data_IF_454090409592
#
_entry.id   IF_454090409592
#
_cell.length_a   1.000
_cell.length_b   1.000
_cell.length_c   1.000
_cell.angle_alpha   90.00
_cell.angle_beta   90.00
_cell.angle_gamma   90.00
#
_symmetry.space_group_name_H-M   'P 1'
#
loop_
_entity.id
_entity.type
_entity.pdbx_description
1 polymer ?
#
# COMPACT_ATOMS: atom_id res chain seq x y z
N UNK A 1 -4.22 -2.62 -24.26
CA UNK A 1 -5.68 -3.62 -24.29
C UNK A 1 -5.25 -5.15 -25.01
N UNK A 2 -4.43 -5.02 -26.53
CA UNK A 2 -4.17 -5.96 -27.01
C UNK A 2 -3.40 -6.90 -26.40
N UNK A 3 -1.91 -6.62 -25.59
CA UNK A 3 -0.93 -6.79 -24.76
C UNK A 3 -1.95 -7.67 -23.31
N UNK A 4 -3.00 -7.19 -22.91
CA UNK A 4 -3.50 -7.73 -21.90
C UNK A 4 -4.32 -8.80 -22.06
N UNK A 5 -4.79 -9.06 -23.37
CA UNK A 5 -5.89 -10.21 -23.68
C UNK A 5 -4.30 -11.31 -24.06
N UNK A 6 -3.29 -11.01 -24.55
CA UNK A 6 -1.96 -11.98 -24.95
C UNK A 6 -1.60 -12.68 -23.09
N UNK A 7 -1.57 -11.47 -22.21
CA UNK A 7 -1.27 -11.71 -20.63
C UNK A 7 -2.89 -12.93 -20.41
N UNK A 8 -3.56 -12.38 -20.59
CA UNK A 8 -4.87 -13.11 -19.80
C UNK A 8 -5.24 -14.46 -20.66
N UNK A 9 -4.83 -14.47 -22.09
CA UNK A 9 -5.21 -15.62 -22.84
C UNK A 9 -3.34 -16.73 -22.60
N UNK A 10 -2.42 -16.33 -21.92
CA UNK A 10 -1.12 -16.89 -21.67
C UNK A 10 -0.48 -17.43 -22.72
N UNK A 11 0.09 -16.24 -23.79
CA UNK A 11 0.43 -16.05 -25.13
C UNK A 11 1.37 -16.63 -24.82
N UNK A 12 2.39 -17.36 -26.10
CA UNK A 12 3.90 -17.74 -25.39
C UNK A 12 4.56 -16.22 -25.57
N UNK A 13 4.28 -15.45 -26.39
CA UNK A 13 5.17 -13.76 -26.54
C UNK A 13 5.30 -13.47 -25.72
N UNK A 14 4.49 -13.32 -24.61
CA UNK A 14 4.67 -12.53 -23.27
C UNK A 14 5.15 -13.72 -22.08
N UNK A 15 5.81 -14.60 -22.65
CA UNK A 15 6.43 -15.70 -21.19
C UNK A 15 7.17 -14.70 -20.44
N UNK A 16 7.65 -14.18 -21.02
CA UNK A 16 8.83 -13.13 -19.99
C UNK A 16 7.98 -12.36 -19.03
N UNK A 17 6.98 -11.47 -19.54
CA UNK A 17 5.99 -11.10 -18.50
C UNK A 17 5.56 -11.63 -17.39
N UNK A 18 4.64 -12.70 -18.11
CA UNK A 18 3.93 -13.73 -17.16
C UNK A 18 5.09 -14.50 -15.97
N UNK A 19 6.33 -14.70 -16.68
CA UNK A 19 7.50 -14.97 -15.45
C UNK A 19 7.34 -13.90 -14.62
N UNK A 20 7.49 -12.38 -15.11
CA UNK A 20 7.66 -11.39 -13.85
C UNK A 20 6.59 -11.72 -13.04
N UNK A 21 5.35 -11.85 -13.70
CA UNK A 21 4.15 -11.56 -12.51
C UNK A 21 4.34 -12.70 -11.13
N UNK A 22 4.52 -14.10 -11.94
CA UNK A 22 5.20 -15.04 -10.92
C UNK A 22 5.96 -14.70 -10.10
N UNK A 23 6.83 -14.31 -10.22
CA UNK A 23 8.12 -13.73 -9.57
C UNK A 23 7.45 -12.10 -8.36
N UNK A 24 7.20 -11.20 -9.10
CA UNK A 24 6.39 -10.39 -8.51
C UNK A 24 5.17 -10.66 -7.35
N UNK A 25 4.64 -12.17 -7.72
CA UNK A 25 3.48 -12.47 -6.40
C UNK A 25 4.42 -13.74 -5.69
N UNK A 26 5.56 -13.87 -6.17
CA UNK A 26 6.04 -15.00 -4.91
C UNK A 26 6.43 -13.79 -3.76
N UNK A 27 6.17 -13.88 -2.46
CA UNK A 27 6.27 -12.97 -1.38
C UNK A 27 7.36 -13.37 -0.64
N UNK A 28 8.59 -13.77 -1.28
CA UNK A 28 9.75 -13.61 -1.10
C UNK A 28 10.46 -12.31 -0.49
N UNK A 29 10.81 -12.38 0.57
CA UNK A 29 11.50 -11.04 0.79
C UNK A 29 12.65 -11.42 -0.19
N UNK A 30 12.82 -10.57 -1.42
CA UNK A 30 14.19 -10.09 -1.83
C UNK A 30 14.54 -9.08 -0.66
N UNK A 31 15.26 -9.33 0.53
CA UNK A 31 16.45 -8.56 0.79
C UNK A 31 17.44 -8.68 -0.01
N UNK A 32 17.44 -7.90 -0.98
CA UNK A 32 18.46 -7.64 -1.61
C UNK A 32 19.32 -7.32 -0.44
N UNK A 33 20.88 -8.14 -0.66
CA UNK A 33 21.63 -7.97 0.43
C UNK A 33 22.06 -6.40 0.21
N UNK A 34 21.31 -5.26 0.54
CA UNK A 34 21.82 -3.93 0.38
C UNK A 34 22.55 -3.51 1.63
N UNK A 35 23.56 -2.97 1.67
CA UNK A 35 24.37 -2.28 2.33
C UNK A 35 23.45 -0.93 3.28
N UNK A 36 23.01 -1.06 4.77
CA UNK A 36 22.46 -0.01 4.73
C UNK A 36 23.46 0.64 5.77
N UNK A 37 24.32 1.84 5.56
CA UNK A 37 24.44 2.71 6.45
C UNK A 37 24.13 3.81 7.13
N UNK A 38 23.86 3.21 8.41
CA UNK A 38 22.27 3.86 9.56
C UNK A 38 23.70 4.63 10.29
N UNK A 39 24.80 4.83 10.31
CA UNK A 39 26.05 5.28 11.62
C UNK A 39 27.33 5.58 10.95
N UNK A 40 27.66 6.74 10.97
CA UNK A 40 29.21 7.25 10.90
C UNK A 40 29.97 6.12 10.69
N UNK A 41 30.05 5.09 11.73
CA UNK A 41 31.07 4.17 12.17
C UNK A 41 30.79 2.60 11.00
N UNK A 42 29.38 2.55 10.83
CA UNK A 42 29.26 1.73 9.47
C UNK A 42 30.24 2.69 7.68
N UNK A 43 29.55 3.73 7.70
CA UNK A 43 29.80 4.63 6.88
C UNK A 43 31.12 4.29 6.95
N UNK A 44 31.92 4.95 8.17
CA UNK A 44 33.62 4.66 7.82
C UNK A 44 33.93 3.35 7.16
N UNK A 45 33.65 2.10 8.51
CA UNK A 45 33.56 1.04 7.48
C UNK A 45 34.28 0.58 6.68
N UNK A 46 32.71 0.93 6.05
CA UNK A 46 32.45 0.84 4.30
C UNK A 46 33.86 1.77 3.71
N UNK A 47 33.68 2.75 3.70
CA UNK A 47 35.31 3.09 2.77
C UNK A 47 36.19 3.00 3.01
N UNK A 48 36.68 2.45 4.31
CA UNK A 48 38.10 1.93 4.55
C UNK A 48 38.18 0.74 3.74
N UNK A 49 37.41 0.00 3.55
CA UNK A 49 37.33 -1.35 2.79
C UNK A 49 37.38 -1.22 1.19
N UNK A 50 37.89 0.08 0.82
CA UNK A 50 38.54 0.77 -0.48
C UNK A 50 37.86 1.96 -1.35
N UNK A 51 37.40 2.40 -0.67
CA UNK A 51 36.74 3.84 -1.43
C UNK A 51 37.19 5.28 -0.54
N UNK A 52 38.39 5.41 -0.48
CA UNK A 52 38.57 6.66 0.07
C UNK A 52 39.35 7.60 -1.10
N UNK A 53 38.75 8.78 -1.39
CA UNK A 53 39.32 9.86 -2.37
C UNK A 53 41.04 9.84 -2.24
N UNK A 54 41.02 10.70 -3.18
CA UNK A 54 42.71 10.76 -3.51
C UNK A 54 42.74 13.07 -3.03
N UNK A 55 43.26 13.74 -3.35
CA UNK A 55 43.22 14.85 -3.16
C UNK A 55 42.85 15.27 -4.34
N UNK A 56 42.14 15.05 -5.47
CA UNK A 56 41.64 15.54 -6.51
C UNK A 56 40.28 14.77 -6.56
N UNK A 57 40.01 14.12 -6.18
CA UNK A 57 38.50 13.43 -6.57
C UNK A 57 37.72 13.55 -4.95
N UNK A 58 36.34 13.24 -5.26
CA UNK A 58 35.30 13.19 -4.07
C UNK A 58 34.39 11.77 -4.38
N UNK A 59 34.33 10.88 -3.44
CA UNK A 59 33.45 10.06 -3.10
C UNK A 59 32.04 10.68 -2.69
N UNK A 60 31.12 10.03 -3.33
CA UNK A 60 29.95 9.99 -2.73
C UNK A 60 29.04 9.13 -3.12
N UNK A 61 28.69 8.26 -1.90
CA UNK A 61 27.64 7.01 -1.47
C UNK A 61 26.06 7.83 -1.71
N UNK A 62 25.57 7.48 -2.58
CA UNK A 62 24.39 7.63 -2.87
C UNK A 62 23.16 6.85 -2.63
N UNK A 63 22.37 7.49 -1.66
CA UNK A 63 21.65 6.55 -0.46
C UNK A 63 20.04 6.68 -0.79
N UNK A 64 19.08 5.43 -0.39
CA UNK A 64 17.72 5.49 -0.48
C UNK A 64 17.47 5.70 0.53
N UNK A 65 15.67 6.28 1.24
CA UNK A 65 14.99 6.72 1.94
C UNK A 65 15.41 5.56 3.27
N UNK A 66 16.04 4.13 3.08
CA UNK A 66 16.21 3.43 3.96
C UNK A 66 17.67 3.09 4.12
N UNK A 67 18.69 4.21 3.89
CA UNK A 67 20.08 4.23 3.82
C UNK A 67 20.46 3.19 3.42
N UNK A 68 20.01 2.81 2.17
CA UNK A 68 21.06 2.23 1.24
C UNK A 68 21.77 2.07 0.46
N UNK A 69 22.92 1.88 0.38
CA UNK A 69 23.82 2.17 -1.11
C UNK A 69 22.92 2.24 -2.50
N UNK A 70 22.59 2.93 -3.06
CA UNK A 70 22.00 2.86 -4.45
C UNK A 70 23.46 2.60 -5.33
N UNK A 71 24.00 4.34 -5.28
CA UNK A 71 25.18 3.79 -5.80
C UNK A 71 26.74 4.67 -5.36
N UNK A 72 28.11 4.16 -5.88
CA UNK A 72 29.08 4.38 -5.11
C UNK A 72 29.53 5.05 -6.16
N UNK A 73 30.11 6.17 -6.28
CA UNK A 73 30.87 7.22 -7.25
C UNK A 73 31.92 7.93 -7.23
N UNK A 74 32.75 8.24 -7.30
CA UNK A 74 33.63 8.83 -7.58
C UNK A 74 34.10 9.87 -8.81
N UNK A 75 34.49 11.37 -8.10
CA UNK A 75 34.18 12.48 -9.61
C UNK A 75 35.18 13.38 -9.18
N UNK A 76 35.98 13.71 -9.99
CA UNK A 76 37.11 14.53 -10.09
C UNK A 76 36.39 16.47 -9.22
N UNK A 77 37.18 16.71 -8.66
CA UNK A 77 37.07 18.15 -7.93
C UNK A 77 36.39 19.29 -8.97
N UNK A 78 37.23 19.44 -10.66
CA UNK A 78 36.51 19.80 -11.40
C UNK A 78 35.45 19.62 -12.40
N UNK A 79 34.89 18.22 -11.98
CA UNK A 79 34.01 18.15 -13.11
C UNK A 79 32.66 18.71 -13.16
N UNK A 80 32.14 19.41 -14.49
CA UNK A 80 30.96 20.06 -14.37
C UNK A 80 29.96 19.58 -13.85
N UNK A 81 29.34 19.90 -13.27
CA UNK A 81 28.04 19.90 -12.57
C UNK A 81 27.04 18.72 -12.75
N UNK A 82 26.76 19.13 -13.91
CA UNK A 82 25.60 18.37 -14.82
C UNK A 82 26.29 16.82 -15.17
N UNK A 83 27.44 16.68 -15.40
CA UNK A 83 28.11 15.36 -15.35
C UNK A 83 28.35 14.29 -14.62
N UNK A 84 28.59 15.34 -13.25
CA UNK A 84 28.25 14.77 -11.91
C UNK A 84 27.08 14.30 -11.28
N UNK A 85 26.14 14.73 -12.06
CA UNK A 85 24.72 14.77 -11.58
C UNK A 85 24.36 13.65 -12.31
N UNK A 86 24.92 13.23 -13.54
CA UNK A 86 24.44 12.17 -14.71
C UNK A 86 24.64 10.81 -13.84
N UNK A 87 25.87 10.83 -13.00
CA UNK A 87 26.32 9.82 -12.45
C UNK A 87 25.38 9.81 -10.98
N UNK A 88 25.61 10.97 -10.14
CA UNK A 88 24.72 11.30 -9.09
C UNK A 88 23.11 10.01 -9.18
N UNK A 89 22.65 10.95 -10.49
CA UNK A 89 21.15 10.62 -10.20
C UNK A 89 20.61 9.24 -10.29
N UNK A 90 19.40 9.05 -9.56
CA UNK A 90 18.73 7.83 -9.14
C UNK A 90 17.46 8.23 -8.55
N UNK A 91 15.99 7.54 -9.39
CA UNK A 91 15.13 8.13 -8.80
C UNK A 91 14.49 7.51 -7.88
N UNK A 92 15.53 6.84 -6.92
CA UNK A 92 15.59 6.55 -5.78
C UNK A 92 16.33 7.46 -4.33
N UNK A 93 17.23 8.01 -4.70
CA UNK A 93 18.22 9.15 -4.46
C UNK A 93 17.10 9.62 -3.22
N UNK A 94 17.63 9.69 -1.90
CA UNK A 94 16.80 10.90 -1.06
C UNK A 94 18.15 11.95 -0.79
N UNK A 95 19.13 10.61 0.33
CA UNK A 95 20.56 11.39 0.77
C UNK A 95 21.46 11.08 -0.28
N UNK A 96 22.64 11.42 0.83
CA UNK A 96 23.85 11.22 0.13
C UNK A 96 24.61 11.25 1.25
N UNK A 97 26.53 10.37 1.55
CA UNK A 97 27.53 11.01 1.97
C UNK A 97 28.70 11.34 1.07
N UNK A 98 29.34 12.54 1.50
CA UNK A 98 30.18 12.85 0.52
C UNK A 98 31.49 12.83 1.59
N UNK A 99 32.63 12.52 0.73
CA UNK A 99 34.14 12.23 1.55
C UNK A 99 34.84 13.07 0.27
N UNK A 100 35.48 13.62 1.05
CA UNK A 100 36.77 14.54 0.50
C UNK A 100 38.18 13.95 1.48
N UNK A 101 39.20 14.61 0.39
CA UNK A 101 40.58 15.20 1.29
C UNK A 101 41.04 16.27 2.09
N UNK A 102 41.24 16.54 3.31
CA UNK A 102 41.10 17.70 3.60
C UNK A 102 41.84 19.13 3.64
N UNK A 103 41.14 19.54 2.52
CA UNK A 103 41.18 20.96 1.48
C UNK A 103 39.85 21.57 1.85
N UNK A 104 39.86 22.45 2.18
CA UNK A 104 38.55 23.38 2.70
C UNK A 104 37.26 23.70 1.62
N UNK A 105 36.67 22.55 0.85
CA UNK A 105 36.13 22.25 0.24
C UNK A 105 34.62 23.11 0.42
N UNK A 106 34.60 23.91 1.76
CA UNK A 106 33.52 24.85 1.87
C UNK A 106 33.60 26.36 1.32
N UNK A 107 34.73 26.82 0.54
CA UNK A 107 34.79 28.08 -0.13
C UNK A 107 34.47 28.40 -1.08
N UNK A 108 33.79 27.20 -1.92
CA UNK A 108 33.27 27.63 -3.53
C UNK A 108 32.40 26.74 -3.89
N UNK A 109 31.13 26.96 -3.15
CA UNK A 109 29.85 26.52 -4.17
C UNK A 109 30.41 24.94 -5.04
N UNK A 110 30.40 24.05 -4.15
CA UNK A 110 30.87 22.94 -4.61
C UNK A 110 29.97 21.67 -4.49
N UNK A 111 29.56 20.41 -5.53
CA UNK A 111 29.16 19.82 -5.31
C UNK A 111 27.62 19.12 -4.76
N UNK A 112 28.50 19.60 -3.25
CA UNK A 112 27.72 19.34 -2.24
C UNK A 112 26.27 20.32 -1.85
N UNK A 113 26.37 21.79 -2.21
CA UNK A 113 25.81 22.73 -2.27
C UNK A 113 24.88 22.14 -3.29
N UNK A 114 25.10 22.09 -4.72
CA UNK A 114 24.08 22.21 -5.74
C UNK A 114 22.99 20.64 -5.41
N UNK A 115 23.88 19.80 -4.89
CA UNK A 115 23.03 18.50 -4.01
C UNK A 115 21.94 18.58 -3.50
N UNK A 116 22.37 19.57 -2.00
CA UNK A 116 21.54 20.09 -1.17
C UNK A 116 20.63 20.65 -1.57
N UNK A 117 20.80 22.23 -2.88
CA UNK A 117 19.76 22.75 -3.02
C UNK A 117 18.77 21.81 -4.02
N UNK A 118 18.92 20.66 -4.35
CA UNK A 118 18.26 19.90 -5.71
C UNK A 118 17.53 19.35 -4.64
N UNK A 119 17.68 19.14 -3.00
CA UNK A 119 16.55 18.98 -2.30
C UNK A 119 17.22 17.35 -1.79
N UNK A 120 18.29 16.48 -2.27
CA UNK A 120 19.00 15.47 -1.52
C UNK A 120 19.54 15.79 -0.14
N UNK A 121 19.30 14.86 0.84
CA UNK A 121 19.64 15.25 1.94
C UNK A 121 21.62 14.95 2.50
N UNK A 122 22.10 15.56 2.22
CA UNK A 122 23.60 15.42 2.80
C UNK A 122 23.59 14.73 4.66
N UNK A 123 23.79 13.13 4.38
CA UNK A 123 24.07 12.92 5.95
C UNK A 123 25.24 12.64 6.74
N UNK A 124 26.24 12.89 6.16
CA UNK A 124 27.76 12.90 6.72
C UNK A 124 28.44 13.84 5.99
N UNK A 125 29.33 14.21 5.82
CA UNK A 125 30.71 15.20 5.16
C UNK A 125 31.67 14.45 5.60
N UNK A 126 32.78 13.52 5.24
CA UNK A 126 33.99 13.02 5.98
C UNK A 126 35.34 13.83 5.02
N UNK A 127 35.59 14.66 6.19
CA UNK A 127 36.95 14.63 5.54
C UNK A 127 38.11 13.83 5.78
N UNK A 128 38.74 13.64 5.10
CA UNK A 128 39.64 12.40 5.22
C UNK A 128 41.62 12.95 4.94
N UNK A 129 41.99 12.60 6.06
CA UNK A 129 43.80 13.15 6.00
C UNK A 129 43.87 11.35 7.05
N UNK A 130 45.33 11.50 6.47
CA UNK A 130 46.87 11.08 7.48
C UNK A 130 47.20 11.72 8.81
N UNK A 131 46.79 11.03 9.74
CA UNK A 131 47.36 11.63 11.24
C UNK A 131 48.73 12.01 11.19
N UNK A 132 49.40 12.69 11.63
CA UNK A 132 50.99 13.61 11.11
C UNK A 132 52.00 12.20 12.27
N UNK A 133 50.98 11.69 13.22
CA UNK A 133 51.55 10.92 14.12
C UNK A 133 51.55 9.22 14.28
N UNK A 134 50.43 9.08 13.08
CA UNK A 134 50.33 7.27 12.86
C UNK A 134 50.32 7.20 11.56
N UNK A 135 50.09 6.33 10.94
CA UNK A 135 49.78 5.92 9.53
C UNK A 135 48.21 5.79 9.65
N UNK A 136 47.60 5.87 10.61
CA UNK A 136 46.20 6.02 10.84
C UNK A 136 45.38 7.04 9.61
N UNK A 137 44.30 6.84 9.19
CA UNK A 137 43.76 7.60 8.34
C UNK A 137 42.16 8.03 9.32
N UNK A 138 42.31 9.29 9.27
CA UNK A 138 41.32 10.05 9.86
C UNK A 138 39.87 10.47 9.24
N UNK A 139 38.72 10.15 9.92
CA UNK A 139 37.60 10.89 9.22
C UNK A 139 36.83 11.88 10.07
N UNK A 140 36.92 13.05 9.90
CA UNK A 140 36.11 13.75 10.47
C UNK A 140 35.05 14.32 9.78
N UNK A 141 33.70 14.00 10.41
CA UNK A 141 32.38 14.06 9.94
C UNK A 141 31.89 15.34 10.19
N UNK A 142 32.01 16.47 9.20
CA UNK A 142 31.57 17.71 9.64
C UNK A 142 30.19 17.98 9.29
N UNK A 143 29.03 19.08 10.33
CA UNK A 143 27.69 19.34 9.86
C UNK A 143 28.04 20.93 10.13
N UNK A 144 27.27 21.50 9.25
CA UNK A 144 27.29 23.04 9.35
C UNK A 144 28.74 23.79 9.59
N UNK A 145 30.07 23.34 9.14
CA UNK A 145 30.98 23.51 9.45
C UNK A 145 31.99 23.56 10.78
N UNK A 146 30.59 22.63 11.33
CA UNK A 146 31.33 21.87 12.76
C UNK A 146 31.74 20.51 12.64
N UNK A 147 32.90 20.01 13.51
CA UNK A 147 33.32 18.64 13.58
C UNK A 147 32.33 17.69 14.90
N UNK A 148 31.65 17.27 14.06
CA UNK A 148 30.68 16.40 15.11
C UNK A 148 31.12 14.81 15.60
N UNK A 149 31.73 14.51 14.63
CA UNK A 149 32.62 13.04 15.41
C UNK A 149 33.99 12.89 14.58
N UNK A 150 34.75 12.32 15.32
CA UNK A 150 36.39 11.98 14.86
C UNK A 150 36.17 10.52 14.96
N UNK A 151 36.56 9.70 13.45
CA UNK A 151 36.82 8.09 13.55
C UNK A 151 38.20 8.11 13.28
N UNK A 152 39.08 7.47 14.28
CA UNK A 152 40.48 6.87 13.34
C UNK A 152 40.37 5.46 13.03
N UNK A 153 40.70 5.32 12.05
CA UNK A 153 40.78 3.93 11.58
C UNK A 153 42.57 3.59 11.02
N UNK A 154 42.84 2.60 11.89
CA UNK A 154 43.92 1.97 11.88
C UNK A 154 44.33 1.04 10.13
N UNK A 155 44.98 2.02 9.30
CA UNK A 155 45.07 1.63 8.11
C UNK A 155 46.56 1.86 8.08
N UNK A 156 47.22 0.55 7.30
CA UNK A 156 48.24 0.50 6.87
C UNK A 156 49.08 1.37 5.74
N UNK A 157 47.50 1.72 5.45
CA UNK A 157 48.34 2.68 3.53
C UNK A 157 47.54 4.07 3.80
N UNK A 158 48.56 4.93 4.03
CA UNK A 158 48.34 6.59 3.90
C UNK A 158 47.14 7.12 2.91
N UNK A 159 46.47 6.32 2.01
CA UNK A 159 45.64 6.55 1.04
C UNK A 159 45.69 5.37 0.17
N UNK A 160 44.42 5.04 0.04
CA UNK A 160 43.93 3.69 -0.70
C UNK A 160 43.95 4.30 -1.96
N UNK A 161 44.61 3.19 -3.01
CA UNK A 161 44.43 4.04 -4.47
C UNK A 161 43.27 4.32 -4.97
N UNK A 162 43.55 5.31 -5.43
CA UNK A 162 41.77 5.77 -6.44
C UNK A 162 41.44 4.56 -7.43
N UNK A 163 40.16 4.22 -7.29
CA UNK A 163 39.78 3.38 -8.49
C UNK A 163 39.08 4.03 -9.51
N UNK A 164 39.17 3.35 -10.62
CA UNK A 164 38.05 3.32 -11.81
C UNK A 164 36.73 3.23 -11.35
N UNK A 165 35.92 4.14 -11.27
CA UNK A 165 34.42 3.93 -11.21
C UNK A 165 34.19 2.29 -10.72
N UNK A 166 33.45 2.26 -9.33
CA UNK A 166 32.84 1.13 -9.13
C UNK A 166 31.15 1.56 -9.11
N UNK A 167 30.63 1.58 -10.14
CA UNK A 167 29.62 1.80 -10.29
C UNK A 167 28.77 -0.18 -9.40
N UNK A 168 28.37 0.37 -8.18
CA UNK A 168 27.88 -1.08 -7.60
C UNK A 168 26.32 -0.83 -8.12
N UNK A 169 26.24 -1.29 -9.26
CA UNK A 169 24.95 -1.48 -10.11
C UNK A 169 24.56 -2.76 -9.58
N UNK A 170 23.88 -3.17 -8.39
CA UNK A 170 23.01 -4.18 -8.34
C UNK A 170 22.07 -3.96 -9.67
N UNK A 171 22.47 -3.65 -10.70
CA UNK A 171 21.48 -2.87 -11.94
C UNK A 171 22.50 -3.72 -13.18
N UNK A 172 23.64 -4.29 -12.41
CA UNK A 172 24.62 -4.92 -14.39
C UNK A 172 24.44 -6.13 -14.46
N UNK A 173 22.97 -6.36 -14.86
CA UNK A 173 23.35 -7.70 -15.73
C UNK A 173 21.60 -7.79 -15.72
N UNK A 174 21.08 -6.87 -16.32
CA UNK A 174 19.79 -7.64 -17.39
C UNK A 174 19.64 -6.70 -18.32
N UNK A 175 20.04 -6.56 -19.37
CA UNK A 175 19.27 -5.63 -20.39
C UNK A 175 18.16 -6.10 -21.38
N UNK A 176 17.78 -7.19 -20.57
CA UNK A 176 16.06 -7.17 -20.50
C UNK A 176 15.64 -7.25 -19.01
N UNK A 177 16.11 -6.20 -18.33
CA UNK A 177 14.89 -6.03 -17.31
C UNK A 177 13.67 -5.11 -17.30
N UNK A 178 12.47 -5.57 -17.63
CA UNK A 178 11.07 -5.60 -17.62
C UNK A 178 10.58 -4.37 -17.45
N UNK A 179 11.02 -4.30 -16.11
CA UNK A 179 11.19 -3.39 -15.58
C UNK A 179 11.39 -1.95 -15.82
N UNK A 180 12.51 -2.14 -16.35
CA UNK A 180 12.79 -0.73 -17.12
C UNK A 180 12.20 -0.08 -18.56
N UNK A 181 11.53 -1.48 -19.25
CA UNK A 181 10.81 -0.87 -20.36
C UNK A 181 9.92 -0.17 -20.68
N UNK A 182 10.00 1.20 -21.32
CA UNK A 182 9.36 2.14 -21.67
C UNK A 182 7.47 1.54 -22.05
N UNK A 183 6.83 2.35 -20.70
CA UNK A 183 5.10 1.30 -21.00
C UNK A 183 4.77 0.68 -20.15
N UNK A 184 6.29 -0.28 -19.37
CA UNK A 184 5.59 -1.43 -18.45
C UNK A 184 4.72 -0.83 -17.03
N UNK A 185 5.51 0.52 -16.21
CA UNK A 185 4.58 0.94 -15.54
C UNK A 185 2.84 1.34 -15.75
N UNK A 186 2.47 1.87 -17.06
CA UNK A 186 1.41 2.19 -17.37
C UNK A 186 1.00 0.69 -17.76
N UNK A 187 1.58 -0.45 -17.92
CA UNK A 187 0.62 -1.47 -18.46
C UNK A 187 0.59 -2.53 -16.79
N UNK A 188 1.53 -1.99 -16.57
CA UNK A 188 1.36 -2.90 -15.21
C UNK A 188 0.49 -2.38 -14.38
N UNK A 189 0.18 -1.28 -14.43
CA UNK A 189 -0.83 -0.14 -13.61
C UNK A 189 -2.40 -0.50 -14.02
N UNK A 190 -2.21 -0.76 -16.08
CA UNK A 190 -3.80 -1.31 -16.70
C UNK A 190 -4.46 -2.30 -16.04
N UNK A 191 -3.22 -3.60 -16.19
CA UNK A 191 -3.72 -4.69 -15.83
C UNK A 191 -4.22 -5.12 -14.58
N UNK A 192 -3.63 -4.49 -13.74
CA UNK A 192 -3.82 -4.39 -12.34
C UNK A 192 -4.88 -4.06 -11.61
N UNK A 193 -5.30 -2.83 -12.54
CA UNK A 193 -6.52 -1.66 -12.35
C UNK A 193 -7.58 -2.61 -12.90
N UNK A 194 -7.93 -3.31 -14.03
CA UNK A 194 -8.68 -3.86 -14.65
C UNK A 194 -8.85 -5.16 -13.87
N UNK A 195 -8.21 -5.73 -13.44
CA UNK A 195 -7.93 -7.33 -12.49
C UNK A 195 -8.26 -7.54 -11.36
N UNK A 196 -8.62 -6.16 -10.61
CA UNK A 196 -9.03 -5.30 -8.95
C UNK A 196 -10.30 -5.18 -9.03
N UNK A 197 -11.00 -4.81 -10.45
CA UNK A 197 -12.27 -4.58 -10.24
C UNK A 197 -13.17 -5.70 -10.21
N UNK A 198 -14.05 -5.95 -9.31
CA UNK A 198 -14.83 -7.55 -9.32
C UNK A 198 -14.67 -8.40 -8.38
N UNK A 199 -13.38 -7.75 -7.82
CA UNK A 199 -13.18 -8.34 -6.58
C UNK A 199 -13.38 -8.12 -5.12
N UNK A 200 -13.83 -8.91 -4.33
CA UNK A 200 -14.27 -8.60 -2.76
C UNK A 200 -13.34 -8.10 -1.48
N UNK A 201 -13.20 -7.65 -1.13
CA UNK A 201 -11.76 -6.63 -0.46
C UNK A 201 -12.22 -7.30 0.77
N UNK A 202 -12.86 -8.04 1.18
CA UNK A 202 -12.47 -9.32 2.57
C UNK A 202 -11.92 -10.37 1.94
N UNK A 203 -13.15 -11.13 1.01
CA UNK A 203 -12.73 -12.47 0.35
C UNK A 203 -11.15 -12.86 -0.59
N UNK A 204 -11.12 -12.07 -1.42
CA UNK A 204 -10.25 -11.90 -2.24
C UNK A 204 -8.66 -11.00 -1.54
N UNK A 205 -8.64 -10.48 -0.72
CA UNK A 205 -7.40 -9.85 0.13
C UNK A 205 -6.35 -10.17 -0.24
N UNK A 206 -5.75 -11.82 -0.58
CA UNK A 206 -4.48 -12.40 -0.98
C UNK A 206 -4.24 -11.65 -2.44
N UNK A 207 -5.13 -11.84 -3.27
CA UNK A 207 -5.13 -11.76 -4.57
C UNK A 207 -4.97 -10.30 -4.84
N UNK A 208 -5.95 -9.17 -4.11
CA UNK A 208 -5.72 -7.33 -4.12
C UNK A 208 -4.46 -7.12 -3.77
N UNK A 209 -3.25 -7.83 -2.79
CA UNK A 209 -2.14 -7.12 -2.24
C UNK A 209 -1.60 -7.63 -2.96
N UNK A 210 -1.22 -8.98 -4.20
CA UNK A 210 -0.69 -9.42 -4.98
C UNK A 210 -1.09 -8.51 -6.25
N UNK A 211 -2.35 -8.37 -6.75
CA UNK A 211 -2.21 -6.86 -7.81
C UNK A 211 -2.01 -5.30 -7.53
N UNK A 212 -1.82 -5.32 -5.96
CA UNK A 212 -1.45 -4.02 -5.68
C UNK A 212 -0.01 -3.83 -5.84
N UNK A 213 0.60 -5.11 -5.50
CA UNK A 213 2.43 -4.96 -5.23
C UNK A 213 2.64 -5.15 -6.82
N UNK A 214 1.91 -5.89 -7.60
CA UNK A 214 2.70 -6.14 -9.04
C UNK A 214 2.46 -4.09 -9.73
N UNK A 215 1.38 -3.42 -9.16
CA UNK A 215 1.14 -2.11 -10.34
C UNK A 215 1.85 -0.83 -9.66
N UNK A 216 2.31 -0.96 -8.48
CA UNK A 216 2.97 -0.33 -7.84
C UNK A 216 4.06 -0.18 -7.09
N UNK A 217 4.86 -1.45 -6.72
CA UNK A 217 6.14 -1.70 -6.32
C UNK A 217 7.53 -1.07 -7.22
N UNK A 218 7.08 -1.04 -8.18
CA UNK A 218 8.19 -1.12 -9.09
C UNK A 218 8.03 0.82 -9.82
N UNK A 219 6.39 1.38 -9.26
CA UNK A 219 6.85 2.84 -9.78
C UNK A 219 8.16 3.71 -8.64
N UNK A 220 8.69 4.69 -9.55
CA UNK A 220 10.03 5.58 -8.82
C UNK A 220 9.52 6.72 -8.44
N UNK A 221 7.97 7.05 -8.03
CA UNK A 221 6.97 7.94 -7.69
C UNK A 221 5.96 7.14 -6.57
N UNK A 222 5.29 8.09 -5.69
CA UNK A 222 4.46 7.89 -5.08
C UNK A 222 2.90 7.92 -5.75
N UNK A 223 1.70 7.11 -5.81
CA UNK A 223 0.80 6.81 -6.18
C UNK A 223 -0.25 6.92 -5.37
N UNK A 224 -0.88 7.62 -4.45
CA UNK A 224 -1.88 7.49 -3.70
C UNK A 224 -3.20 7.24 -4.86
N UNK A 225 -3.89 6.20 -4.02
CA UNK A 225 -5.19 5.64 -4.44
C UNK A 225 -6.24 5.13 -4.24
N UNK A 226 -7.91 5.45 -4.66
CA UNK A 226 -8.50 4.53 -3.86
C UNK A 226 -8.90 3.47 -4.82
N UNK A 227 -9.66 2.61 -3.70
CA UNK A 227 -10.44 1.45 -4.54
C UNK A 227 -11.90 1.71 -4.28
N UNK A 228 -13.08 2.19 -4.55
CA UNK A 228 -14.08 2.27 -4.11
C UNK A 228 -14.96 1.11 -4.47
N UNK A 229 -15.73 0.60 -3.36
CA UNK A 229 -16.27 -0.74 -3.29
C UNK A 229 -17.62 -0.69 -2.61
N UNK A 230 -18.63 -1.33 -3.01
CA UNK A 230 -20.06 -1.18 -3.07
C UNK A 230 -20.55 -2.07 -1.80
N UNK A 231 -22.35 -2.32 -1.69
CA UNK A 231 -22.63 -2.90 -0.31
C UNK A 231 -22.12 -4.00 -0.34
N UNK A 232 -21.79 -4.66 -1.35
CA UNK A 232 -21.15 -6.54 -1.27
C UNK A 232 -20.07 -6.68 -0.97
N UNK A 233 -19.09 -4.94 -0.95
CA UNK A 233 -18.08 -5.06 -0.48
C UNK A 233 -16.92 -5.84 -1.83
N UNK A 234 -17.73 -5.51 -2.93
CA UNK A 234 -16.70 -5.96 -4.13
C UNK A 234 -16.55 -4.27 -5.08
N UNK A 235 -14.68 -4.47 -4.84
CA UNK A 235 -14.24 -3.12 -5.78
C UNK A 235 -14.84 -2.96 -7.09
N UNK A 236 -15.93 -1.75 -7.04
CA UNK A 236 -16.07 -1.44 -8.19
C UNK A 236 -15.41 -0.23 -9.27
N UNK A 237 -14.38 0.20 -8.67
CA UNK A 237 -13.48 1.45 -9.37
C UNK A 237 -12.39 1.13 -8.96
N UNK A 238 -11.03 1.52 -9.25
CA UNK A 238 -10.10 2.00 -8.78
C UNK A 238 -9.73 3.95 -9.31
N UNK A 239 -9.30 4.27 -8.20
CA UNK A 239 -8.99 6.31 -8.99
C UNK A 239 -7.44 6.79 -8.21
N UNK A 240 -6.95 7.00 -9.17
CA UNK A 240 -5.25 7.36 -8.71
C UNK A 240 -6.32 9.11 -8.01
N UNK A 241 -5.71 10.06 -6.68
CA UNK A 241 -5.86 10.88 -6.07
C UNK A 241 -5.12 11.78 -6.49
N UNK A 242 -3.77 11.39 -6.26
CA UNK A 242 -2.95 11.80 -6.51
C UNK A 242 -1.62 11.61 -6.68
N UNK A 243 -0.72 11.95 -7.00
CA UNK A 243 0.62 11.66 -7.91
C UNK A 243 1.87 12.11 -7.30
N UNK A 244 2.80 11.76 -6.36
CA UNK A 244 3.94 12.72 -5.93
C UNK A 244 5.36 12.76 -6.28
N UNK A 245 6.26 13.27 -5.38
CA UNK A 245 7.91 12.70 -5.51
C UNK A 245 8.01 11.68 -4.90
N UNK A 246 9.50 11.65 -5.20
CA UNK A 246 10.10 10.39 -4.42
C UNK A 246 9.87 9.92 -2.93
N UNK A 247 9.56 11.16 -1.93
CA UNK A 247 9.99 11.59 -0.83
C UNK A 247 8.55 11.64 -0.06
N UNK A 248 7.35 12.41 -0.92
CA UNK A 248 5.67 12.60 -0.33
C UNK A 248 5.12 13.26 -1.63
N UNK A 249 3.91 12.57 -1.94
CA UNK A 249 2.52 12.89 -2.24
C UNK A 249 2.09 13.67 -1.39
N UNK A 250 2.33 15.39 -1.83
CA UNK A 250 0.66 16.23 -1.13
C UNK A 250 -0.57 16.05 -2.18
N UNK A 251 -1.14 14.43 -1.77
CA UNK A 251 -3.00 14.52 -1.68
C UNK A 251 -3.42 15.73 -0.55
N UNK A 252 -4.09 16.60 -1.54
CA UNK A 252 -5.14 17.37 -0.76
C UNK A 252 -6.76 16.23 -0.46
N UNK A 253 -7.34 16.04 0.69
CA UNK A 253 -7.82 15.40 1.02
C UNK A 253 -9.08 15.44 0.10
N UNK A 254 -9.16 17.02 0.15
CA UNK A 254 -10.48 17.25 -0.68
C UNK A 254 -10.88 16.44 -1.93
N UNK A 255 -9.81 16.32 -2.49
CA UNK A 255 -10.35 15.86 -3.76
C UNK A 255 -11.10 14.29 -3.65
N UNK A 256 -10.70 13.44 -2.33
CA UNK A 256 -11.84 12.72 -2.70
C UNK A 256 -13.49 13.16 -2.76
N UNK A 257 -13.41 14.08 -2.55
CA UNK A 257 -15.34 14.58 -2.10
C UNK A 257 -15.74 14.17 -3.38
N UNK A 258 -15.68 14.18 -4.60
CA UNK A 258 -16.33 13.81 -5.89
C UNK A 258 -16.46 12.28 -5.75
N UNK A 259 -15.85 12.17 -5.25
CA UNK A 259 -15.75 10.14 -5.21
C UNK A 259 -17.06 9.55 -4.12
N UNK A 260 -16.68 10.63 -2.85
CA UNK A 260 -17.59 10.38 -2.04
C UNK A 260 -19.08 10.21 -2.04
N UNK A 261 -19.57 11.30 -3.16
CA UNK A 261 -21.04 11.65 -3.49
C UNK A 261 -21.47 10.34 -4.06
N UNK A 262 -20.92 9.42 -4.40
CA UNK A 262 -21.45 8.37 -5.39
C UNK A 262 -22.06 7.42 -4.47
N UNK A 263 -23.90 7.26 -5.09
CA UNK A 263 -24.48 7.15 -3.89
C UNK A 263 -24.41 5.39 -3.87
N UNK A 264 -23.62 4.55 -4.79
CA UNK A 264 -23.88 3.20 -5.10
C UNK A 264 -22.10 3.13 -4.25
N UNK A 265 -21.51 3.81 -3.90
CA UNK A 265 -20.44 3.39 -2.84
C UNK A 265 -20.89 3.15 -1.34
N UNK A 266 -20.43 2.19 -1.19
CA UNK A 266 -20.24 2.10 0.50
C UNK A 266 -19.23 2.10 0.91
N UNK A 267 -17.88 2.20 0.52
CA UNK A 267 -16.61 3.04 1.09
C UNK A 267 -15.43 3.15 0.41
N UNK A 268 -14.29 3.21 0.77
CA UNK A 268 -13.20 3.09 0.08
C UNK A 268 -11.54 2.43 0.75
N UNK A 269 -10.81 1.64 0.03
CA UNK A 269 -9.87 1.56 0.79
C UNK A 269 -8.68 2.10 0.55
N UNK A 270 -7.90 3.27 1.31
CA UNK A 270 -6.84 3.38 0.86
C UNK A 270 -5.23 3.30 0.34
N UNK A 271 -4.69 3.18 -0.88
CA UNK A 271 -3.78 2.22 -0.82
C UNK A 271 -2.54 3.39 -1.67
N UNK A 272 -1.40 3.38 -0.95
CA UNK A 272 0.15 4.22 -1.70
C UNK A 272 1.01 3.16 -2.06
N UNK A 273 1.84 3.61 -2.84
CA UNK A 273 3.22 2.93 -2.42
C UNK A 273 4.08 3.64 -2.28
N UNK A 274 5.30 3.42 -1.53
CA UNK A 274 6.76 3.94 -1.34
C UNK A 274 7.66 3.08 -2.25
N UNK A 275 8.04 4.42 -3.22
CA UNK A 275 9.39 4.27 -4.67
C UNK A 275 10.71 3.34 -3.46
N UNK A 276 10.71 3.62 -2.03
CA UNK A 276 12.01 3.10 -1.10
C UNK A 276 11.50 1.57 -0.95
N UNK A 277 10.37 0.97 -1.32
CA UNK A 277 9.93 -0.12 -1.07
C UNK A 277 9.44 -0.91 0.80
N UNK A 278 9.66 0.42 1.63
CA UNK A 278 9.45 0.39 2.86
C UNK A 278 7.78 0.57 2.74
N UNK A 279 7.21 -0.69 3.71
CA UNK A 279 5.72 -0.55 3.61
C UNK A 279 5.26 -0.11 5.38
N UNK A 280 6.32 0.60 5.92
CA UNK A 280 6.05 1.22 7.36
C UNK A 280 5.76 2.78 7.23
N UNK A 281 4.48 2.79 7.94
CA UNK A 281 3.59 4.49 7.68
C UNK A 281 4.39 5.36 8.10
N UNK A 282 4.78 6.82 7.68
CA UNK A 282 4.68 7.64 8.07
C UNK A 282 4.19 8.25 8.90
N UNK A 283 4.12 9.44 9.53
CA UNK A 283 3.60 10.07 9.98
C UNK A 283 2.36 10.86 9.66
N UNK A 284 3.01 11.46 8.41
CA UNK A 284 2.11 11.70 7.36
C UNK A 284 1.02 11.01 6.81
N UNK A 285 1.64 9.87 6.61
CA UNK A 285 0.43 8.85 5.84
C UNK A 285 -0.65 8.61 7.47
N UNK A 286 -0.09 8.51 8.40
CA UNK A 286 -1.44 8.68 9.66
C UNK A 286 -2.29 9.84 10.00
N UNK A 287 -1.77 11.41 9.35
CA UNK A 287 -2.58 12.36 9.12
C UNK A 287 -3.57 12.44 8.30
N UNK A 288 -3.01 11.99 7.01
CA UNK A 288 -3.80 11.63 6.02
C UNK A 288 -4.81 10.43 5.70
N UNK A 289 -4.27 9.40 6.72
CA UNK A 289 -5.33 8.71 6.90
C UNK A 289 -6.81 9.15 7.70
N UNK A 290 -5.95 9.56 8.85
CA UNK A 290 -7.11 10.19 9.62
C UNK A 290 -8.15 11.26 9.14
N UNK A 291 -7.52 12.29 8.58
CA UNK A 291 -8.23 13.55 7.65
C UNK A 291 -9.52 12.66 6.37
N UNK A 292 -8.85 11.59 6.06
CA UNK A 292 -9.59 10.93 4.92
C UNK A 292 -10.99 10.46 6.02
N UNK A 293 -10.55 9.65 6.84
CA UNK A 293 -11.36 9.10 7.46
C UNK A 293 -12.70 9.61 8.18
N UNK A 294 -12.02 10.89 8.76
CA UNK A 294 -13.17 11.71 9.31
C UNK A 294 -14.03 12.52 8.09
N UNK A 295 -13.68 12.60 7.22
CA UNK A 295 -14.39 13.18 5.45
C UNK A 295 -14.99 11.82 5.16
N UNK A 296 -14.89 11.22 5.27
CA UNK A 296 -15.27 9.84 4.60
C UNK A 296 -16.85 9.59 5.64
N UNK A 297 -16.45 10.06 6.51
CA UNK A 297 -17.58 9.48 7.60
C UNK A 297 -18.77 10.68 7.69
N UNK A 298 -18.80 12.15 7.09
CA UNK A 298 -19.47 13.13 7.03
C UNK A 298 -20.34 12.97 5.79
N UNK A 299 -20.03 11.77 4.66
CA UNK A 299 -21.15 11.19 4.02
C UNK A 299 -21.65 9.61 3.63
N UNK A 300 -21.72 9.54 5.22
CA UNK A 300 -21.88 8.20 5.19
C UNK A 300 -21.09 7.22 4.60
N UNK A 301 -19.93 7.22 4.76
CA UNK A 301 -18.82 6.47 3.54
C UNK A 301 -18.15 6.07 4.99
N UNK A 302 -17.56 4.29 4.37
CA UNK A 302 -16.70 3.94 5.16
C UNK A 302 -15.05 4.04 4.98
N UNK A 303 -13.97 3.94 5.06
CA UNK A 303 -12.78 3.99 4.79
C UNK A 303 -12.60 2.63 5.64
N UNK A 304 -12.52 1.57 4.94
CA UNK A 304 -12.33 -0.04 5.50
C UNK A 304 -10.85 0.00 6.27
N UNK A 305 -9.92 0.42 5.56
CA UNK A 305 -8.28 -0.24 5.94
C UNK A 305 -7.63 0.97 4.77
N UNK A 306 -6.24 1.08 4.90
CA UNK A 306 -4.89 1.47 4.30
C UNK A 306 -3.98 0.65 4.13
N UNK A 307 -3.73 0.76 2.54
CA UNK A 307 -2.49 0.37 2.52
C UNK A 307 -1.94 0.40 2.09
N UNK A 308 -0.40 0.32 2.82
CA UNK A 308 0.87 0.53 1.84
C UNK A 308 1.42 -0.23 1.19
N UNK A 309 2.01 0.07 -0.20
CA UNK A 309 2.72 -1.18 -1.09
C UNK A 309 4.51 -0.72 -0.94
N UNK A 310 4.71 -2.15 -1.27
CA UNK A 310 6.43 -1.84 -1.23
C UNK A 310 6.99 -3.34 -1.61
N UNK A 311 8.34 -3.09 -2.00
CA UNK A 311 9.21 -3.98 -2.28
C UNK A 311 9.38 -5.44 -1.45
N UNK A 312 9.53 -5.09 0.11
CA UNK A 312 8.66 -5.69 1.11
C UNK A 312 7.63 -6.68 1.18
N UNK A 313 6.65 -5.70 0.77
CA UNK A 313 5.15 -6.30 1.00
C UNK A 313 4.06 -5.55 0.98
N UNK A 314 2.89 -5.86 1.88
CA UNK A 314 2.11 -4.73 1.55
C UNK A 314 1.57 -4.51 3.14
N UNK A 315 1.64 -3.41 3.99
CA UNK A 315 1.10 -3.12 5.22
C UNK A 315 -0.48 -2.86 4.96
N UNK A 316 -0.81 -3.67 5.82
CA UNK A 316 -2.51 -3.14 6.31
C UNK A 316 -2.84 -2.07 7.23
N UNK A 317 -3.16 -1.17 8.09
CA UNK A 317 -3.51 -0.58 9.21
C UNK A 317 -4.56 -1.53 9.53
N UNK A 318 -5.49 -2.52 9.22
CA UNK A 318 -6.58 -3.09 10.34
C UNK A 318 -5.73 -4.16 10.89
N UNK A 319 -4.49 -4.29 10.70
CA UNK A 319 -3.75 -5.38 11.19
C UNK A 319 -2.99 -5.03 12.28
N UNK A 320 -2.27 -3.80 13.03
CA UNK A 320 -2.30 -2.49 13.81
C UNK A 320 -2.42 -1.53 14.67
N UNK A 321 -4.07 -0.79 13.70
CA UNK A 321 -4.56 0.35 14.37
C UNK A 321 -6.15 -0.80 15.08
N UNK A 322 -6.64 -0.17 15.74
CA UNK A 322 -7.78 -0.54 16.60
C UNK A 322 -8.93 -0.55 15.15
N UNK A 323 -8.66 0.80 15.37
CA UNK A 323 -10.30 1.42 14.92
C UNK A 323 -10.71 0.82 13.11
N UNK A 324 -9.48 0.53 12.21
CA UNK A 324 -9.39 -0.11 11.03
C UNK A 324 -9.75 -1.75 11.32
N UNK A 325 -9.06 -2.44 12.60
CA UNK A 325 -9.60 -3.57 12.56
C UNK A 325 -11.02 -3.90 12.90
N UNK A 326 -11.40 -3.06 13.42
CA UNK A 326 -12.72 -3.05 13.85
C UNK A 326 -14.10 -3.24 13.16
N UNK A 327 -13.38 -2.05 11.57
CA UNK A 327 -14.41 -1.89 10.53
C UNK A 327 -14.16 -3.23 9.70
N UNK A 328 -12.57 -4.00 9.40
CA UNK A 328 -12.73 -5.22 8.88
C UNK A 328 -13.57 -6.17 10.09
N UNK A 329 -13.65 -6.33 10.88
CA UNK A 329 -14.90 -6.97 11.57
C UNK A 329 -16.41 -7.24 11.60
N UNK A 330 -16.51 -5.68 11.32
CA UNK A 330 -18.03 -5.84 11.00
C UNK A 330 -18.31 -6.42 9.54
N UNK A 331 -17.42 -5.36 8.74
CA UNK A 331 -17.23 -6.12 7.38
C UNK A 331 -17.59 -7.26 7.20
N UNK A 332 -16.76 -8.18 7.64
CA UNK A 332 -17.08 -9.69 8.25
C UNK A 332 -17.94 -10.68 7.96
N UNK A 333 -18.63 -9.73 9.46
CA UNK A 333 -19.52 -9.96 10.54
C UNK A 333 -20.88 -9.76 9.25
N UNK A 334 -21.06 -8.54 8.39
CA UNK A 334 -21.52 -8.24 7.59
C UNK A 334 -21.82 -9.22 6.52
N UNK A 335 -21.04 -9.92 5.60
CA UNK A 335 -20.48 -10.81 4.68
C UNK A 335 -21.59 -12.18 5.58
N UNK A 336 -20.82 -12.68 6.82
CA UNK A 336 -21.15 -13.80 6.84
C UNK A 336 -23.16 -13.95 7.64
N UNK A 337 -23.78 -12.80 8.06
CA UNK A 337 -25.21 -12.66 8.50
C UNK A 337 -25.87 -12.06 7.20
N UNK A 338 -25.47 -11.78 5.93
CA UNK A 338 -26.63 -11.00 4.91
C UNK A 338 -26.58 -12.18 4.04
N UNK A 339 -26.07 -13.49 4.20
CA UNK A 339 -26.63 -14.13 3.48
C UNK A 339 -27.66 -15.50 4.22
N UNK A 340 -28.05 -14.72 5.30
CA UNK A 340 -29.06 -15.36 6.24
C UNK A 340 -30.28 -14.70 5.61
N UNK A 341 -31.76 -15.40 5.52
CA UNK A 341 -32.91 -15.06 5.30
C UNK A 341 -33.65 -15.86 5.75
N UNK A 342 -34.92 -15.26 5.68
CA UNK A 342 -36.33 -15.98 6.05
C UNK A 342 -36.85 -16.71 5.09
N UNK A 343 -36.65 -17.81 5.31
CA UNK A 343 -37.23 -19.10 3.38
C UNK A 343 -38.45 -18.83 3.86
N UNK A 344 -39.46 -18.55 4.22
CA UNK A 344 -40.92 -18.07 4.13
C UNK A 344 -41.01 -17.08 3.35
N UNK A 345 -40.45 -15.79 3.06
CA UNK A 345 -40.67 -14.59 3.00
C UNK A 345 -39.72 -14.67 1.83
N UNK A 346 -38.07 -14.55 2.00
CA UNK A 346 -37.29 -14.39 0.84
C UNK A 346 -36.47 -12.98 1.65
N UNK A 347 -36.65 -12.51 2.15
CA UNK A 347 -36.11 -11.03 3.03
C UNK A 347 -34.93 -11.63 3.86
N UNK A 348 -33.58 -10.76 3.84
CA UNK A 348 -32.76 -11.26 4.14
C UNK A 348 -32.66 -10.78 5.84
N UNK A 349 -32.13 -11.83 6.61
CA UNK A 349 -31.99 -11.18 8.27
C UNK A 349 -30.59 -11.27 8.48
N UNK A 350 -30.55 -10.55 9.49
CA UNK A 350 -29.46 -10.05 10.30
C UNK A 350 -28.56 -10.95 11.04
N UNK A 351 -28.69 -12.37 11.30
CA UNK A 351 -28.05 -13.32 12.13
C UNK A 351 -27.36 -14.11 11.68
N UNK A 352 -25.96 -14.46 12.55
CA UNK A 352 -25.22 -15.15 12.40
C UNK A 352 -25.48 -16.68 11.40
N UNK A 353 -24.19 -17.34 10.65
CA UNK A 353 -24.40 -18.28 9.99
C UNK A 353 -24.65 -19.50 11.09
N UNK A 354 -25.33 -20.28 10.81
CA UNK A 354 -25.85 -21.59 11.64
C UNK A 354 -24.21 -22.86 11.74
N UNK A 355 -24.30 -23.33 12.91
CA UNK A 355 -22.89 -23.95 12.80
C UNK A 355 -23.11 -25.57 11.77
N UNK A 356 -24.13 -25.40 10.97
CA UNK A 356 -24.42 -26.48 9.80
C UNK A 356 -24.20 -26.17 8.57
N UNK A 357 -23.69 -24.59 8.31
CA UNK A 357 -23.57 -24.11 7.36
C UNK A 357 -24.75 -23.44 6.38
N UNK A 358 -26.13 -23.57 6.96
CA UNK A 358 -27.33 -23.72 6.15
C UNK A 358 -27.85 -22.11 6.94
N UNK A 359 -28.56 -21.52 5.67
CA UNK A 359 -28.80 -19.80 5.69
C UNK A 359 -30.15 -19.88 5.73
N UNK A 360 -30.94 -20.62 5.52
CA UNK A 360 -32.28 -20.42 5.61
C UNK A 360 -32.85 -20.68 7.03
N UNK A 361 -33.76 -19.34 6.92
CA UNK A 361 -34.30 -19.27 9.13
C UNK A 361 -35.76 -19.14 8.69
N UNK A 362 -36.70 -19.54 10.10
CA UNK A 362 -38.13 -19.31 10.06
C UNK A 362 -37.98 -18.78 11.42
N UNK A 363 -39.33 -17.94 11.48
CA UNK A 363 -39.35 -17.26 12.56
C UNK A 363 -40.22 -18.18 13.33
N UNK A 364 -39.80 -18.03 14.46
CA UNK A 364 -40.44 -18.90 15.90
C UNK A 364 -41.93 -19.06 15.54
N UNK A 365 -42.45 -18.13 15.53
CA UNK A 365 -44.61 -18.05 15.14
C UNK A 365 -44.55 -18.16 14.18
N UNK A 366 -43.78 -18.64 12.95
CA UNK A 366 -44.52 -19.37 12.03
C UNK A 366 -43.98 -20.80 11.93
N UNK A 367 -43.11 -21.30 12.60
CA UNK A 367 -42.51 -22.42 13.45
C UNK A 367 -43.83 -22.86 13.69
N UNK A 368 -44.64 -22.29 15.21
CA UNK A 368 -45.47 -22.38 16.03
C UNK A 368 -46.79 -22.48 14.70
N UNK A 369 -47.14 -21.51 13.97
CA UNK A 369 -48.06 -21.63 12.97
C UNK A 369 -48.45 -23.22 12.43
N UNK A 370 -47.10 -23.38 11.67
CA UNK A 370 -47.32 -23.96 10.79
C UNK A 370 -46.93 -25.71 11.37
N UNK A 371 -47.06 -25.57 12.27
CA UNK A 371 -46.49 -27.33 13.49
C UNK A 371 -45.68 -27.73 13.09
N UNK A 372 -44.42 -27.23 12.97
CA UNK A 372 -42.68 -27.54 12.50
C UNK A 372 -42.58 -28.10 13.84
N UNK A 373 -42.41 -29.65 13.63
CA UNK A 373 -41.30 -30.53 14.61
C UNK A 373 -40.20 -29.83 14.78
N UNK A 374 -39.21 -29.37 15.78
CA UNK A 374 -38.20 -29.29 16.23
C UNK A 374 -37.21 -30.45 16.70
N UNK A 375 -36.10 -30.29 15.51
CA UNK A 375 -35.29 -31.43 16.53
C UNK A 375 -34.58 -31.20 17.80
N UNK A 376 -34.10 -32.61 18.69
CA UNK A 376 -33.63 -32.64 20.10
C UNK A 376 -32.69 -31.38 20.11
N UNK A 377 -32.53 -30.27 20.66
CA UNK A 377 -31.82 -29.17 21.04
C UNK A 377 -31.01 -28.29 20.01
N UNK A 378 -32.40 -28.40 19.33
CA UNK A 378 -32.74 -26.75 18.90
C UNK A 378 -32.81 -25.46 19.04
N UNK A 379 -31.36 -24.76 18.72
CA UNK A 379 -31.22 -23.48 19.12
C UNK A 379 -32.21 -22.22 19.01
N UNK A 380 -32.49 -21.65 19.93
CA UNK A 380 -33.60 -20.32 19.51
C UNK A 380 -32.57 -18.86 19.21
N UNK A 381 -32.40 -18.32 17.84
CA UNK A 381 -31.71 -17.21 17.54
C UNK A 381 -32.25 -15.97 17.49
N UNK A 382 -31.85 -14.79 18.30
CA UNK A 382 -32.81 -13.59 17.92
C UNK A 382 -31.78 -12.69 16.25
N UNK A 383 -32.70 -12.72 16.02
CA UNK A 383 -32.55 -11.63 14.91
C UNK A 383 -33.49 -10.49 14.97
N UNK A 384 -32.44 -9.32 14.82
CA UNK A 384 -33.28 -7.79 14.40
C UNK A 384 -34.20 -7.91 12.80
N UNK A 385 -35.36 -7.39 12.97
CA UNK A 385 -35.98 -6.91 11.78
C UNK A 385 -36.40 -5.17 12.16
N UNK A 386 -35.85 -4.72 10.71
CA UNK A 386 -36.13 -3.05 10.56
C UNK A 386 -37.42 -3.02 9.14
N UNK A 387 -38.10 -2.43 10.13
CA UNK A 387 -39.79 -2.32 9.15
C UNK A 387 -39.50 -0.61 8.96
N UNK A 388 -40.40 0.23 8.38
CA UNK A 388 -40.97 1.70 8.58
C UNK A 388 -42.35 1.09 8.50
N UNK A 389 -42.71 2.27 9.91
CA UNK A 389 -44.17 2.73 9.98
C UNK A 389 -44.32 4.35 10.30
N UNK A 390 -45.09 4.97 9.62
CA UNK A 390 -45.44 6.17 9.85
C UNK A 390 -43.96 6.96 9.50
N UNK A 391 -43.41 7.05 8.24
CA UNK A 391 -41.84 7.51 7.92
C UNK A 391 -40.92 7.37 8.99
N UNK A 392 -41.15 6.39 9.88
CA UNK A 392 -40.01 6.33 10.89
C UNK A 392 -39.43 4.77 11.04
N UNK A 393 -38.09 4.35 11.12
CA UNK A 393 -37.91 3.28 11.44
C UNK A 393 -37.59 3.10 12.47
N UNK A 394 -37.95 1.34 12.69
CA UNK A 394 -38.08 0.74 13.70
C UNK A 394 -37.88 -0.36 13.77
N UNK A 395 -37.06 -0.75 14.96
CA UNK A 395 -36.41 -2.06 14.89
C UNK A 395 -36.95 -3.55 15.95
N UNK A 396 -37.13 -4.68 15.68
CA UNK A 396 -37.68 -5.33 16.52
C UNK A 396 -37.05 -6.63 16.46
N UNK A 397 -36.47 -7.00 17.89
CA UNK A 397 -36.21 -8.34 17.82
C UNK A 397 -36.98 -9.77 17.75
N UNK A 398 -36.92 -10.41 17.14
CA UNK A 398 -37.70 -11.59 16.54
C UNK A 398 -36.82 -12.98 16.81
N UNK A 399 -37.26 -14.14 17.19
CA UNK A 399 -36.81 -15.40 16.99
C UNK A 399 -37.14 -16.06 15.76
N UNK A 400 -35.62 -16.51 15.57
CA UNK A 400 -35.91 -17.80 14.50
C UNK A 400 -35.15 -19.10 15.07
N UNK A 401 -35.63 -19.96 14.03
CA UNK A 401 -34.83 -21.49 13.92
C UNK A 401 -34.31 -21.43 13.23
N UNK A 402 -32.92 -22.02 12.84
CA UNK A 402 -32.35 -22.75 11.62
C UNK A 402 -33.23 -23.92 10.88
N UNK A 403 -33.13 -23.74 9.76
CA UNK A 403 -34.09 -24.90 9.32
C UNK A 403 -33.37 -26.33 9.03
N UNK A 404 -31.80 -26.70 9.24
CA UNK A 404 -31.23 -27.42 10.12
C UNK A 404 -31.82 -28.26 11.51
N UNK A 405 -32.36 -27.24 11.96
CA UNK A 405 -32.73 -27.64 13.38
C UNK A 405 -34.29 -28.33 13.49
N UNK A 406 -34.92 -28.01 12.72
CA UNK A 406 -36.13 -28.08 12.18
C UNK A 406 -36.58 -29.63 11.67
N UNK A 407 -37.62 -30.42 11.55
CA UNK A 407 -37.85 -31.36 10.30
C UNK A 407 -39.00 -31.10 9.38
N UNK A 408 -38.14 -30.89 8.43
CA UNK A 408 -38.74 -30.06 7.17
C UNK A 408 -39.20 -30.91 6.38
N UNK A 409 -40.16 -30.84 5.78
CA UNK A 409 -40.97 -31.94 4.65
C UNK A 409 -40.69 -31.70 3.60
N UNK A 410 -40.79 -32.35 2.78
CA UNK A 410 -40.95 -31.85 1.01
C UNK A 410 -41.72 -30.56 0.19
N UNK A 411 -43.18 -30.92 1.13
CA UNK A 411 -44.25 -30.00 0.95
C UNK A 411 -43.88 -29.10 1.62
N UNK A 412 -43.45 -28.60 2.42
CA UNK A 412 -43.10 -27.38 3.10
C UNK A 412 -41.79 -26.61 2.70
N UNK A 413 -40.84 -27.37 1.51
CA UNK A 413 -39.65 -26.30 1.12
C UNK A 413 -40.22 -26.15 -0.09
N UNK A 414 -41.23 -26.71 -0.74
CA UNK A 414 -41.73 -26.14 -2.49
C UNK A 414 -42.21 -24.53 -1.54
N UNK A 415 -42.68 -24.42 -0.54
CA UNK A 415 -43.42 -23.39 0.11
C UNK A 415 -42.22 -22.03 0.17
N UNK A 416 -41.02 -22.42 0.18
CA UNK A 416 -39.86 -21.92 0.23
C UNK A 416 -39.22 -20.69 -0.92
N UNK A 417 -39.37 -19.40 -0.16
CA UNK A 417 -39.52 -18.26 -1.27
C UNK A 417 -37.22 -17.89 -1.56
N UNK A 418 -36.76 -17.87 -2.33
CA UNK A 418 -36.18 -17.40 -2.70
C UNK A 418 -35.08 -16.11 -1.87
N UNK A 419 -34.08 -16.02 -1.58
CA UNK A 419 -33.64 -14.43 -1.05
C UNK A 419 -33.69 -13.63 -2.18
N UNK A 420 -34.45 -12.36 -1.77
CA UNK A 420 -34.86 -11.49 -1.95
C UNK A 420 -33.11 -10.44 -2.09
N UNK A 421 -33.06 -10.71 -3.74
CA UNK A 421 -31.87 -9.29 -3.50
C UNK A 421 -32.54 -7.57 -2.92
N UNK A 422 -32.05 -7.12 -2.21
CA UNK A 422 -32.37 -5.96 -1.59
C UNK A 422 -32.45 -4.89 -2.84
N UNK A 423 -33.65 -5.13 -3.16
CA UNK A 423 -33.58 -3.91 -4.44
C UNK A 423 -33.52 -2.44 -4.26
N UNK A 424 -33.20 -1.68 -5.15
CA UNK A 424 -32.33 -0.04 -4.77
C UNK A 424 -33.47 0.23 -3.94
N UNK A 425 -32.77 1.38 -3.24
CA UNK A 425 -34.22 2.24 -2.70
C UNK A 425 -34.66 3.31 -3.46
N UNK A 426 -35.92 2.57 -4.79
CA UNK A 426 -35.99 3.78 -5.44
C UNK A 426 -37.50 4.05 -4.91
N UNK A 427 -37.54 4.61 -3.73
CA UNK A 427 -38.84 4.42 -2.88
C UNK A 427 -38.73 5.96 -2.23
N UNK A 428 -38.10 6.43 -2.40
CA UNK A 428 -37.80 8.39 -1.98
C UNK A 428 -37.76 9.24 -2.80
N UNK A 429 -37.69 8.75 -4.08
CA UNK A 429 -37.57 10.15 -5.41
C UNK A 429 -39.47 9.82 -5.66
N UNK A 430 -40.14 9.27 -5.71
CA UNK A 430 -41.57 9.14 -5.38
C UNK A 430 -42.71 10.06 -4.82
N UNK A 431 -42.39 10.43 -3.57
CA UNK A 431 -42.89 11.23 -3.33
C UNK A 431 -42.42 12.45 -2.41
N UNK A 432 -41.65 13.09 -3.62
CA UNK A 432 -40.79 14.45 -3.58
C UNK A 432 -41.85 15.55 -4.90
N UNK A 433 -42.61 14.60 -5.51
CA UNK A 433 -43.31 14.83 -6.99
C UNK A 433 -44.34 15.10 -6.61
N UNK A 434 -45.37 16.20 -5.65
CA UNK A 434 -46.61 16.25 -5.58
C UNK A 434 -46.79 17.50 -4.71
N UNK A 435 -46.84 18.85 -4.71
CA UNK A 435 -47.65 19.79 -4.22
C UNK A 435 -47.44 20.44 -2.48
N UNK A 436 -47.04 21.58 -2.74
CA UNK A 436 -47.55 22.67 -2.52
C UNK A 436 -46.38 24.26 -2.65
N UNK A 437 -46.52 25.34 -3.07
CA UNK A 437 -47.76 26.15 -3.88
C UNK A 437 -46.90 27.04 -3.98
N UNK A 438 -47.57 27.98 -5.00
CA UNK A 438 -46.89 29.20 -5.33
C UNK A 438 -46.02 30.55 -4.63
#
# INVERSE_FOLDING_TARGET
EELYQLVKNRDPSVKELLNYFKYAIKEKDISENKIKLASSKQIAEYLEKGNLPDKENISILILDSKLHILKDIQVHKNTPFPEVFKEFYSPKAVSYVATSAKENEFEKGNIRYKLDTLGYLCMSNFDVYSDRNSQNVVFEDIRNGMIEDTIKIDTTSSFLKPRKEKIINYELENKNDLVKMEGFDEFTKYITEKELVGLNVIKDEKKIKQLLKIGNQELNYENFKILKYDKGYNISKIVTIGQGGVNYAKVDPKHIYPHLLDEKLKGVILCHNHPSGSVSPSREDNLLTDAINKRAAFFNKEVLDHLIVGKEGVYKYSENDLIFMEEIRKAKEYLETHKTYNCLTGEPINIQNHSSGENRWIGKKDVERCGIEKIEGAKETIGEITYIENNKLYQKSVIYYNISDLKITKEMEQKFVPMKKREKTQEIEKSRGQGIGD
#
